data_IF_339434166897
#
_entry.id   IF_339434166897
#
_cell.length_a   1.000
_cell.length_b   1.000
_cell.length_c   1.000
_cell.angle_alpha   90.00
_cell.angle_beta   90.00
_cell.angle_gamma   90.00
#
_symmetry.space_group_name_H-M   'P 1'
#
loop_
_entity.id
_entity.type
_entity.pdbx_description
1 polymer ?
#
# COMPACT_ATOMS: atom_id res chain seq x y z
N UNK A 1 -53.04 16.65 -42.84
CA UNK A 1 -52.81 16.58 -41.64
C UNK A 1 -52.48 15.10 -40.84
N UNK A 2 -51.43 15.23 -40.67
CA UNK A 2 -50.96 13.59 -39.95
C UNK A 2 -49.24 13.79 -39.45
N UNK A 3 -49.15 14.08 -38.13
CA UNK A 3 -47.17 14.40 -37.53
C UNK A 3 -47.30 12.90 -37.35
N UNK A 4 -45.99 12.67 -37.53
CA UNK A 4 -45.31 11.09 -37.42
C UNK A 4 -45.19 11.25 -35.77
N UNK A 5 -45.58 9.77 -35.68
CA UNK A 5 -45.84 9.55 -33.49
C UNK A 5 -43.93 9.75 -33.38
N UNK A 6 -43.91 10.44 -31.92
CA UNK A 6 -42.17 10.42 -31.09
C UNK A 6 -42.02 9.30 -31.02
N UNK A 7 -41.03 8.79 -31.14
CA UNK A 7 -40.45 7.39 -30.68
C UNK A 7 -39.58 7.19 -29.27
N UNK A 8 -40.55 6.72 -28.28
CA UNK A 8 -40.18 6.41 -27.24
C UNK A 8 -39.29 6.09 -27.02
N UNK A 9 -37.88 6.92 -26.01
CA UNK A 9 -36.90 6.93 -25.84
C UNK A 9 -36.78 5.53 -24.77
N UNK A 10 -36.05 4.43 -25.30
CA UNK A 10 -36.10 3.56 -24.15
C UNK A 10 -35.70 4.00 -22.87
N UNK A 11 -36.71 3.93 -22.08
CA UNK A 11 -36.10 4.69 -20.14
C UNK A 11 -35.17 3.61 -19.72
N UNK A 12 -33.40 3.71 -19.32
CA UNK A 12 -32.96 3.05 -19.12
C UNK A 12 -33.75 2.54 -17.18
N UNK A 13 -34.00 0.73 -17.45
CA UNK A 13 -34.25 0.23 -16.52
C UNK A 13 -33.60 0.73 -15.23
N UNK A 14 -34.63 0.94 -14.18
CA UNK A 14 -34.09 1.29 -12.41
C UNK A 14 -32.72 0.29 -12.29
N UNK A 15 -31.67 0.44 -12.63
CA UNK A 15 -30.59 -0.11 -11.41
C UNK A 15 -30.62 -1.58 -11.54
N UNK A 16 -30.40 -2.74 -12.10
CA UNK A 16 -30.74 -3.58 -11.34
C UNK A 16 -29.50 -3.67 -10.33
N UNK A 17 -30.43 -4.65 -9.34
CA UNK A 17 -29.80 -4.85 -7.71
C UNK A 17 -28.76 -6.06 -8.21
N UNK A 18 -27.58 -6.51 -7.72
CA UNK A 18 -26.61 -7.12 -8.09
C UNK A 18 -27.32 -8.72 -7.29
N UNK A 19 -27.84 -9.44 -7.72
CA UNK A 19 -27.82 -10.73 -7.16
C UNK A 19 -27.20 -11.41 -6.32
N UNK A 20 -27.75 -12.08 -5.14
CA UNK A 20 -26.85 -12.34 -3.83
C UNK A 20 -25.96 -13.21 -4.36
N UNK A 21 -26.06 -14.23 -5.55
CA UNK A 21 -24.89 -14.91 -5.88
C UNK A 21 -23.52 -13.56 -6.73
N UNK A 22 -24.01 -12.44 -7.47
CA UNK A 22 -23.11 -11.56 -7.39
C UNK A 22 -22.34 -11.09 -6.70
N UNK A 23 -23.46 -10.44 -5.95
CA UNK A 23 -22.50 -9.89 -4.58
C UNK A 23 -21.77 -10.86 -3.90
N UNK A 24 -21.93 -12.30 -3.22
CA UNK A 24 -20.72 -13.05 -3.15
C UNK A 24 -19.95 -13.32 -3.68
N UNK A 25 -20.26 -13.32 -5.15
CA UNK A 25 -18.68 -13.43 -5.59
C UNK A 25 -17.95 -12.26 -5.62
N UNK A 26 -18.72 -11.01 -6.00
CA UNK A 26 -17.85 -9.39 -5.57
C UNK A 26 -16.83 -10.01 -4.33
N UNK A 27 -17.93 -10.12 -3.14
CA UNK A 27 -17.16 -10.10 -1.57
C UNK A 27 -15.84 -10.68 -1.89
N UNK A 28 -15.96 -12.22 -2.40
CA UNK A 28 -15.15 -13.16 -2.74
C UNK A 28 -13.68 -12.44 -3.07
N UNK A 29 -14.26 -11.69 -4.31
CA UNK A 29 -13.12 -11.28 -5.20
C UNK A 29 -12.48 -10.13 -4.24
N UNK A 30 -12.89 -9.08 -4.10
CA UNK A 30 -12.54 -7.74 -3.35
C UNK A 30 -11.50 -8.31 -2.32
N UNK A 31 -12.16 -9.48 -1.23
CA UNK A 31 -11.42 -9.62 -0.20
C UNK A 31 -9.74 -10.94 -0.68
N UNK A 32 -10.21 -11.68 -1.80
CA UNK A 32 -9.22 -12.14 -2.32
C UNK A 32 -8.12 -10.63 -3.33
N UNK A 33 -8.33 -10.32 -3.51
CA UNK A 33 -7.76 -8.72 -3.95
C UNK A 33 -6.78 -7.92 -2.39
N UNK A 34 -7.82 -7.51 -1.92
CA UNK A 34 -7.55 -7.00 -0.49
C UNK A 34 -6.29 -8.19 -0.08
N UNK A 35 -6.27 -9.35 0.09
CA UNK A 35 -5.15 -10.35 0.90
C UNK A 35 -3.94 -10.65 0.07
N UNK A 36 -4.14 -10.34 -1.22
CA UNK A 36 -2.92 -10.02 -2.36
C UNK A 36 -2.01 -8.90 -1.97
N UNK A 37 -2.77 -7.77 -2.27
CA UNK A 37 -2.14 -6.79 -1.57
C UNK A 37 -1.56 -6.45 -0.62
N UNK A 38 -2.19 -6.92 0.66
CA UNK A 38 -1.01 -7.07 1.72
C UNK A 38 -0.18 -7.74 1.71
N UNK A 39 -0.06 -8.95 1.16
CA UNK A 39 1.01 -10.20 1.17
C UNK A 39 1.50 -9.08 0.24
N UNK A 40 1.84 -8.81 -1.07
CA UNK A 40 2.69 -7.57 -1.59
C UNK A 40 3.41 -6.61 -0.94
N UNK A 41 2.96 -5.78 0.33
CA UNK A 41 3.06 -4.90 1.15
C UNK A 41 4.14 -5.81 1.93
N UNK A 42 4.23 -6.71 2.41
CA UNK A 42 5.32 -7.33 3.31
C UNK A 42 6.38 -8.14 2.46
N UNK A 43 5.92 -8.47 0.99
CA UNK A 43 7.50 -8.59 0.52
C UNK A 43 8.06 -7.98 -0.15
N UNK A 44 7.35 -6.66 -0.06
CA UNK A 44 8.08 -5.22 -0.17
C UNK A 44 9.26 -5.10 1.31
N UNK A 45 8.15 -5.24 2.37
CA UNK A 45 8.78 -4.79 3.65
C UNK A 45 10.20 -6.21 3.54
N UNK A 46 9.95 -7.15 3.37
CA UNK A 46 11.30 -8.26 3.30
C UNK A 46 12.33 -7.55 2.26
N UNK A 47 11.79 -7.23 1.25
CA UNK A 47 13.10 -6.83 0.54
C UNK A 47 13.66 -5.56 0.72
N UNK A 48 13.30 -4.32 1.53
CA UNK A 48 13.82 -3.74 2.00
C UNK A 48 14.29 -3.28 3.43
N UNK A 49 13.80 -4.51 4.46
CA UNK A 49 14.72 -4.55 5.40
C UNK A 49 16.10 -5.76 5.52
N UNK A 50 17.06 -5.36 5.42
CA UNK A 50 18.12 -6.37 5.36
C UNK A 50 18.02 -7.58 6.43
N UNK A 51 17.67 -7.38 7.40
CA UNK A 51 17.46 -8.34 8.29
C UNK A 51 16.99 -9.25 8.24
N UNK A 52 15.51 -9.39 6.85
CA UNK A 52 14.43 -10.27 6.60
C UNK A 52 14.77 -11.09 5.35
N UNK A 53 15.86 -10.84 4.82
CA UNK A 53 16.27 -11.20 3.76
C UNK A 53 17.02 -13.05 3.55
N UNK A 54 16.95 -13.25 4.84
CA UNK A 54 17.45 -15.38 4.88
C UNK A 54 16.49 -15.74 6.21
N UNK A 55 15.57 -15.09 6.84
CA UNK A 55 14.92 -15.12 7.90
C UNK A 55 13.56 -15.88 8.19
N UNK A 56 13.27 -16.12 8.83
CA UNK A 56 11.37 -16.70 9.52
C UNK A 56 10.72 -15.28 8.55
N UNK A 57 9.41 -15.62 7.85
CA UNK A 57 8.67 -15.20 7.14
C UNK A 57 7.24 -14.88 7.84
N UNK A 58 7.38 -14.88 9.45
CA UNK A 58 6.51 -14.77 10.43
C UNK A 58 5.79 -12.90 9.92
N UNK A 59 4.75 -12.87 9.82
CA UNK A 59 4.35 -11.68 9.27
C UNK A 59 4.55 -10.55 10.71
N UNK A 60 4.51 -11.34 11.97
CA UNK A 60 4.53 -10.58 13.01
C UNK A 60 6.28 -10.00 13.52
N UNK A 61 7.06 -11.12 13.14
CA UNK A 61 8.53 -11.20 12.55
C UNK A 61 8.95 -9.76 11.80
N UNK A 62 8.52 -9.95 10.08
CA UNK A 62 8.13 -9.02 9.80
C UNK A 62 8.05 -7.68 10.47
N UNK A 63 7.06 -7.01 10.69
CA UNK A 63 6.67 -5.71 11.27
C UNK A 63 7.27 -5.80 12.39
N UNK A 64 7.90 -6.51 13.38
CA UNK A 64 9.00 -6.07 14.40
C UNK A 64 10.46 -5.39 14.09
N UNK A 65 10.59 -6.82 12.74
CA UNK A 65 12.09 -6.05 12.00
C UNK A 65 12.18 -4.69 11.33
N UNK A 66 10.99 -4.65 10.64
CA UNK A 66 10.94 -2.85 9.86
C UNK A 66 10.34 -2.41 11.27
N UNK A 67 9.99 -1.86 11.88
CA UNK A 67 10.18 -1.07 13.36
C UNK A 67 11.49 -0.94 13.98
N UNK A 68 12.33 -1.61 14.13
CA UNK A 68 13.36 -1.76 14.55
C UNK A 68 14.36 -0.97 13.40
N UNK A 69 14.44 -1.43 12.03
CA UNK A 69 14.85 -0.55 10.77
C UNK A 69 14.52 0.49 10.99
N UNK A 70 13.76 0.91 11.01
CA UNK A 70 13.04 2.26 10.88
C UNK A 70 13.82 2.97 11.88
N UNK A 71 13.86 2.66 13.12
CA UNK A 71 14.54 3.37 14.49
C UNK A 71 16.11 3.61 14.42
N UNK A 72 16.51 2.55 13.58
CA UNK A 72 18.25 2.14 13.19
C UNK A 72 18.55 3.40 12.43
N UNK A 73 17.77 3.41 11.20
CA UNK A 73 17.81 4.39 10.33
C UNK A 73 17.90 5.90 10.80
N UNK A 74 16.98 6.19 11.82
CA UNK A 74 16.64 7.88 12.10
C UNK A 74 18.04 7.58 12.80
N UNK A 75 18.35 6.90 14.08
CA UNK A 75 19.35 6.98 14.97
C UNK A 75 20.87 7.12 13.71
N UNK A 76 20.98 6.51 12.75
CA UNK A 76 22.06 6.73 12.12
C UNK A 76 21.97 8.16 11.31
N UNK A 77 20.52 8.45 10.63
CA UNK A 77 21.00 9.65 10.38
C UNK A 77 21.37 10.67 10.91
N UNK A 78 20.55 10.55 12.60
CA UNK A 78 21.01 11.84 13.48
C UNK A 78 22.77 11.60 13.71
N UNK A 79 22.93 10.12 13.94
CA UNK A 79 24.57 10.63 13.52
C UNK A 79 25.48 11.35 12.79
N UNK A 80 24.77 10.88 11.44
CA UNK A 80 25.68 11.78 10.11
C UNK A 80 25.42 12.88 10.13
N UNK A 81 24.12 13.47 10.74
CA UNK A 81 24.36 14.80 10.76
C UNK A 81 24.65 15.37 11.78
N UNK A 82 25.24 15.05 12.80
CA UNK A 82 26.09 15.39 14.02
C UNK A 82 27.73 15.37 13.39
N UNK A 83 27.48 14.45 12.78
CA UNK A 83 29.06 14.28 12.31
C UNK A 83 29.72 14.96 11.24
N UNK A 84 28.30 15.85 10.31
CA UNK A 84 28.89 16.78 9.45
C UNK A 84 28.88 17.85 9.93
N UNK A 85 28.34 18.34 11.27
CA UNK A 85 27.94 19.67 12.20
C UNK A 85 29.34 19.82 12.09
N UNK A 86 29.89 18.37 13.11
CA UNK A 86 31.20 18.53 13.96
C UNK A 86 32.67 18.83 12.82
N UNK A 87 32.21 18.82 11.51
CA UNK A 87 33.63 18.43 10.00
C UNK A 87 33.13 20.01 9.53
N UNK A 88 31.91 20.51 9.62
CA UNK A 88 31.60 22.04 8.84
C UNK A 88 32.22 23.10 10.59
N UNK A 89 32.37 22.85 11.82
CA UNK A 89 32.85 23.36 12.55
C UNK A 89 34.02 23.40 12.67
N UNK A 90 35.17 22.14 12.03
CA UNK A 90 36.64 22.00 12.00
C UNK A 90 36.83 22.84 10.58
N UNK A 91 35.73 22.91 9.26
CA UNK A 91 36.44 23.50 8.37
C UNK A 91 35.84 25.26 8.24
N UNK A 92 35.28 25.65 9.24
CA UNK A 92 34.76 26.74 9.38
C UNK A 92 35.51 27.32 9.91
N UNK A 93 36.38 26.84 10.76
CA UNK A 93 37.80 27.72 11.73
C UNK A 93 39.22 27.32 10.97
N UNK A 94 38.94 28.07 9.69
CA UNK A 94 40.28 28.74 9.10
C UNK A 94 39.75 29.93 8.02
#
# INVERSE_FOLDING_TARGET
SASPVKERRHRKQPHELLSESQKKANHIASEQKRRQNIRIGFDQLIDIVPSLNHGNRSEALILQKSVDHIRYLISMKNELKNQVRDLQGTLGET
#
